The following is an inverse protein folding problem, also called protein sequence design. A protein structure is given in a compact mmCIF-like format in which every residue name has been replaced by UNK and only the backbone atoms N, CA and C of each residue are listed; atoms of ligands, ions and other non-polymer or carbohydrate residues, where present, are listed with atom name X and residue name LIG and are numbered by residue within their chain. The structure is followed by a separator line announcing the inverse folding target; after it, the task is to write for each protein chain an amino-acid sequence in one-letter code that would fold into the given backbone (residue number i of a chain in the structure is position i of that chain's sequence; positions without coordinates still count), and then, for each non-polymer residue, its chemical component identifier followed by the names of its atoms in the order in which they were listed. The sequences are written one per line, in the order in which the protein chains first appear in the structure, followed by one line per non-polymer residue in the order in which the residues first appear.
data_IF_032218673370
#
_entry.id   IF_032218673370
#
_cell.length_a   1.000
_cell.length_b   1.000
_cell.length_c   1.000
_cell.angle_alpha   90.00
_cell.angle_beta   90.00
_cell.angle_gamma   90.00
#
_symmetry.space_group_name_H-M   'P 1'
#
loop_
_entity.id
_entity.type
_entity.pdbx_description
1 polymer ?
#
# COMPACT_ATOMS: atom_id res chain seq x y z
N UNK A 1 -8.38 37.16 -24.18
CA UNK A 1 -7.74 35.69 -24.52
C UNK A 1 -6.98 34.85 -24.16
N UNK A 2 -7.89 34.30 -23.04
CA UNK A 2 -6.96 33.13 -21.95
C UNK A 2 -7.82 32.45 -22.12
N UNK A 3 -7.23 30.98 -22.85
CA UNK A 3 -7.26 29.74 -22.38
C UNK A 3 -6.56 29.00 -23.42
N UNK A 4 -5.32 28.69 -23.57
CA UNK A 4 -4.49 27.55 -24.24
C UNK A 4 -3.04 27.28 -23.46
N UNK A 5 -3.25 26.53 -22.35
CA UNK A 5 -1.88 26.26 -21.55
C UNK A 5 -2.38 25.42 -20.67
N UNK A 6 -3.01 24.41 -20.87
CA UNK A 6 -3.02 23.28 -20.14
C UNK A 6 -1.87 22.54 -20.18
N UNK A 7 -1.52 22.40 -18.99
CA UNK A 7 0.13 21.67 -18.68
C UNK A 7 -0.38 20.50 -19.12
N UNK A 8 0.24 19.90 -19.99
CA UNK A 8 0.39 18.53 -21.14
C UNK A 8 -0.18 17.29 -20.05
N UNK A 9 0.32 17.67 -18.98
CA UNK A 9 -0.60 16.33 -18.56
C UNK A 9 -2.00 16.50 -17.46
N UNK A 10 -2.53 17.49 -17.68
CA UNK A 10 -3.44 17.93 -17.64
C UNK A 10 -5.09 16.55 -17.93
N UNK A 11 -4.54 16.83 -19.16
CA UNK A 11 -5.51 16.39 -20.20
C UNK A 11 -5.33 14.16 -20.27
N UNK A 12 -4.59 13.84 -19.55
CA UNK A 12 -4.31 12.41 -19.30
C UNK A 12 -4.81 12.24 -18.22
N UNK A 13 -4.62 13.26 -17.11
CA UNK A 13 -4.91 13.54 -16.07
C UNK A 13 -6.69 13.52 -15.70
N UNK A 14 -7.52 14.43 -16.33
CA UNK A 14 -8.97 14.34 -16.42
C UNK A 14 -9.50 13.22 -17.16
N UNK A 15 -8.73 12.37 -18.00
CA UNK A 15 -9.56 11.15 -18.41
C UNK A 15 -9.51 10.49 -17.99
N UNK A 16 -8.71 10.26 -17.06
CA UNK A 16 -7.96 8.63 -16.39
C UNK A 16 -9.12 9.13 -15.22
N UNK A 17 -9.22 10.11 -14.42
CA UNK A 17 -10.22 10.46 -13.53
C UNK A 17 -11.44 10.62 -13.41
N UNK A 18 -11.70 10.60 -15.30
CA UNK A 18 -13.10 10.22 -15.61
C UNK A 18 -13.50 8.93 -15.63
N UNK A 19 -12.59 8.37 -16.46
CA UNK A 19 -12.96 6.74 -16.62
C UNK A 19 -12.95 6.12 -15.08
N UNK A 20 -12.28 6.22 -14.07
CA UNK A 20 -12.27 5.65 -12.71
C UNK A 20 -14.18 6.04 -12.25
N UNK A 21 -14.21 7.37 -12.32
CA UNK A 21 -15.65 7.83 -11.93
C UNK A 21 -16.73 7.27 -12.87
N UNK A 22 -16.34 6.23 -13.90
CA UNK A 22 -17.40 5.38 -14.63
C UNK A 22 -17.17 4.01 -14.29
N UNK A 23 -16.64 3.97 -13.35
CA UNK A 23 -15.81 2.20 -13.23
C UNK A 23 -14.97 1.92 -14.04
N UNK A 24 -14.66 2.52 -15.12
CA UNK A 24 -14.08 1.61 -16.45
C UNK A 24 -12.29 1.62 -16.03
N UNK A 25 -12.44 1.07 -14.86
CA UNK A 25 -10.38 0.91 -14.05
C UNK A 25 -9.43 0.60 -15.28
N UNK A 26 -9.42 -0.40 -16.24
CA UNK A 26 -8.68 -0.69 -17.02
C UNK A 26 -8.69 0.09 -18.18
N UNK A 27 -9.58 1.11 -18.15
CA UNK A 27 -8.88 2.43 -19.66
C UNK A 27 -8.69 3.20 -18.49
N UNK A 28 -8.27 3.35 -17.52
CA UNK A 28 -8.02 4.30 -16.76
C UNK A 28 -6.18 4.77 -16.26
N UNK A 29 -5.98 3.10 -16.75
CA UNK A 29 -4.35 2.59 -16.30
C UNK A 29 -3.56 3.53 -17.70
N UNK A 30 -3.73 3.21 -18.69
CA UNK A 30 -2.85 3.92 -20.12
C UNK A 30 -2.92 5.98 -19.01
N UNK A 31 -3.74 6.02 -19.59
CA UNK A 31 -3.67 7.67 -19.17
C UNK A 31 -3.62 8.48 -17.99
N UNK A 32 -3.68 7.39 -16.33
CA UNK A 32 -2.42 8.11 -15.31
C UNK A 32 -1.72 7.31 -15.31
N UNK A 33 -0.97 6.55 -16.14
CA UNK A 33 0.67 6.21 -16.10
C UNK A 33 1.09 6.99 -17.17
N UNK A 34 0.65 7.72 -17.98
CA UNK A 34 1.02 8.78 -19.03
C UNK A 34 1.32 9.90 -18.34
N UNK A 35 -0.33 10.62 -17.26
CA UNK A 35 -0.03 11.64 -16.64
C UNK A 35 0.97 11.39 -15.70
N UNK A 36 1.07 10.29 -14.82
CA UNK A 36 2.73 10.09 -14.29
C UNK A 36 4.01 9.72 -14.68
N UNK A 37 4.00 9.97 -15.89
CA UNK A 37 5.78 9.94 -16.62
C UNK A 37 6.15 11.51 -17.17
N UNK A 38 4.99 12.34 -17.08
CA UNK A 38 5.17 13.58 -17.25
C UNK A 38 5.64 14.58 -15.98
N UNK A 39 6.19 15.37 -16.47
CA UNK A 39 6.67 16.55 -15.61
C UNK A 39 5.37 17.66 -15.60
N UNK A 40 5.53 18.38 -14.37
CA UNK A 40 4.32 19.40 -13.87
C UNK A 40 4.76 19.80 -12.45
N UNK A 41 3.66 20.74 -11.97
CA UNK A 41 3.86 21.65 -10.84
C UNK A 41 3.41 20.59 -9.79
N UNK A 42 3.95 20.32 -8.14
CA UNK A 42 3.79 19.65 -7.28
C UNK A 42 2.26 19.17 -6.97
N UNK A 43 1.08 20.33 -6.98
CA UNK A 43 0.04 19.72 -6.93
C UNK A 43 -0.81 19.10 -7.94
N UNK A 44 -0.17 18.93 -9.29
CA UNK A 44 -0.29 18.14 -10.14
C UNK A 44 -0.18 16.77 -10.22
N UNK A 45 1.09 16.65 -9.62
CA UNK A 45 1.68 15.65 -9.57
C UNK A 45 1.25 14.32 -8.56
N UNK A 46 0.76 15.30 -7.25
CA UNK A 46 0.07 14.96 -6.33
C UNK A 46 -1.24 14.34 -6.63
N UNK A 47 -2.12 15.36 -7.64
CA UNK A 47 -3.29 14.63 -8.27
C UNK A 47 -3.47 13.43 -8.55
N UNK A 48 -2.02 13.18 -9.67
CA UNK A 48 -1.74 12.03 -10.64
C UNK A 48 -1.41 11.08 -9.64
N UNK A 49 -0.91 10.86 -8.79
CA UNK A 49 -0.61 9.45 -7.30
C UNK A 49 -1.65 9.38 -6.87
N UNK A 50 -2.91 10.44 -6.20
CA UNK A 50 -3.93 10.10 -5.28
C UNK A 50 -5.36 9.76 -7.00
N UNK A 51 -4.77 9.83 -7.92
CA UNK A 51 -5.39 9.34 -9.05
C UNK A 51 -5.26 7.85 -9.36
N UNK A 52 -4.05 7.54 -9.22
CA UNK A 52 -3.26 6.30 -9.03
C UNK A 52 -3.80 5.68 -7.73
N UNK A 53 -3.43 5.81 -6.93
CA UNK A 53 -4.14 5.11 -5.61
C UNK A 53 -5.55 5.12 -5.32
N UNK A 54 -6.41 5.61 -6.32
CA UNK A 54 -8.04 5.36 -6.14
C UNK A 54 -8.10 4.36 -7.76
N UNK A 55 -7.46 4.25 -8.10
CA UNK A 55 -7.44 2.78 -9.38
C UNK A 55 -6.97 2.09 -8.82
N UNK A 56 -5.98 2.08 -8.31
CA UNK A 56 -5.29 0.59 -7.81
C UNK A 56 -6.44 -0.15 -6.64
N UNK A 57 -7.25 1.00 -5.78
CA UNK A 57 -8.35 0.19 -5.09
C UNK A 57 -9.47 -0.45 -6.34
N UNK A 58 -9.76 0.63 -6.96
CA UNK A 58 -11.25 -0.10 -7.88
C UNK A 58 -10.25 -1.27 -8.32
N UNK A 59 -9.28 -1.58 -8.91
CA UNK A 59 -8.79 -2.64 -9.58
C UNK A 59 -8.45 -3.64 -8.60
N UNK A 60 -8.28 -3.70 -7.31
CA UNK A 60 -8.33 -4.31 -5.99
C UNK A 60 -9.21 -5.21 -5.75
N UNK A 61 -10.39 -4.10 -5.81
CA UNK A 61 -11.60 -4.69 -5.24
C UNK A 61 -12.46 -5.63 -6.86
N UNK A 62 -11.80 -5.64 -7.62
CA UNK A 62 -12.10 -6.32 -8.70
C UNK A 62 -11.00 -7.56 -8.97
N UNK A 63 -10.44 -7.64 -7.84
CA UNK A 63 -9.45 -8.72 -8.13
C UNK A 63 -8.19 -8.58 -9.32
N UNK A 64 -8.07 -7.54 -9.89
CA UNK A 64 -6.76 -7.32 -10.72
C UNK A 64 -5.94 -6.71 -9.92
N UNK A 65 -5.35 -7.86 -9.03
CA UNK A 65 -3.90 -7.49 -8.41
C UNK A 65 -2.91 -7.00 -9.27
N UNK A 66 -2.73 -7.82 -10.44
CA UNK A 66 -1.24 -7.03 -10.69
C UNK A 66 -1.39 -5.79 -11.21
N UNK A 67 -2.74 -5.33 -11.77
CA UNK A 67 -2.62 -3.82 -12.54
C UNK A 67 -2.66 -3.11 -11.21
N UNK A 68 -2.77 -3.37 -10.10
CA UNK A 68 -3.38 -2.61 -8.81
C UNK A 68 -1.71 -2.22 -8.23
N UNK A 69 -1.35 -3.22 -8.46
CA UNK A 69 0.25 -3.31 -7.97
C UNK A 69 0.79 -2.69 -8.57
N UNK A 70 1.07 -2.73 -9.87
CA UNK A 70 1.71 -1.33 -11.38
C UNK A 70 1.09 -0.20 -10.63
N UNK A 71 -0.22 0.13 -10.44
CA UNK A 71 -0.53 1.66 -10.02
C UNK A 71 0.21 2.08 -8.94
N UNK A 72 0.02 1.11 -7.53
CA UNK A 72 0.01 1.91 -6.33
C UNK A 72 1.72 2.17 -6.51
N UNK A 73 3.07 0.64 -7.36
CA UNK A 73 4.07 1.44 -7.16
C UNK A 73 4.24 2.57 -7.45
N UNK A 74 3.64 3.08 -8.86
CA UNK A 74 3.79 4.75 -9.19
C UNK A 74 3.36 5.05 -8.74
N UNK A 75 2.64 5.40 -7.63
CA UNK A 75 1.54 6.32 -6.55
C UNK A 75 2.73 6.60 -5.55
N UNK A 76 3.20 5.38 -4.89
CA UNK A 76 4.39 5.80 -3.75
C UNK A 76 5.23 6.15 -4.67
N UNK A 77 5.82 6.04 -5.78
CA UNK A 77 7.25 6.86 -6.11
C UNK A 77 7.27 8.35 -6.27
N UNK A 78 5.71 8.60 -6.67
CA UNK A 78 4.86 10.30 -6.84
C UNK A 78 5.46 10.88 -5.49
N UNK A 79 4.46 9.97 -4.71
CA UNK A 79 4.46 10.40 -2.90
C UNK A 79 6.05 10.65 -2.30
N UNK A 80 6.54 9.70 -2.71
CA UNK A 80 8.22 10.06 -2.03
C UNK A 80 8.89 11.35 -2.75
N UNK A 81 8.66 11.60 -4.29
CA UNK A 81 9.03 12.13 -4.54
C UNK A 81 8.39 13.88 -3.90
N UNK A 82 7.12 13.64 -3.88
CA UNK A 82 6.62 15.06 -3.18
C UNK A 82 7.12 15.14 -1.83
N UNK A 83 7.66 14.29 -1.00
CA UNK A 83 7.90 14.27 0.66
C UNK A 83 6.87 13.69 1.53
N UNK A 84 5.58 13.34 0.88
CA UNK A 84 4.11 12.88 1.03
C UNK A 84 4.49 11.21 1.61
N UNK A 85 5.23 11.31 2.55
CA UNK A 85 5.58 10.06 3.85
C UNK A 85 4.06 9.45 3.59
N UNK A 86 3.15 9.76 4.60
CA UNK A 86 1.85 9.19 4.94
C UNK A 86 1.46 8.29 3.88
N UNK A 87 0.72 9.03 2.37
CA UNK A 87 0.65 8.05 1.53
C UNK A 87 1.55 7.27 0.65
N UNK A 88 2.99 7.85 0.55
CA UNK A 88 3.91 6.73 0.18
C UNK A 88 3.81 5.59 1.07
N UNK A 89 3.54 5.63 2.49
CA UNK A 89 3.67 4.59 3.32
C UNK A 89 2.34 3.59 2.95
N UNK A 90 1.16 4.76 2.70
CA UNK A 90 -0.20 3.83 2.52
C UNK A 90 -0.16 3.63 1.22
N UNK A 91 0.24 3.74 0.05
CA UNK A 91 0.63 3.03 -1.02
C UNK A 91 1.32 1.60 -1.27
N UNK A 92 2.67 1.66 -0.13
CA UNK A 92 3.14 0.46 -0.26
C UNK A 92 2.92 -0.96 0.90
N UNK A 93 1.74 -0.23 1.96
CA UNK A 93 1.15 -1.50 1.95
C UNK A 93 0.50 -2.23 0.62
N UNK A 94 -0.23 -1.34 0.19
CA UNK A 94 -1.17 -2.06 -0.54
C UNK A 94 -0.57 -3.11 -1.50
N UNK A 95 0.85 -2.00 -2.11
CA UNK A 95 1.60 -3.40 -2.92
C UNK A 95 1.78 -4.16 -2.43
N UNK A 96 2.45 -4.32 -1.23
CA UNK A 96 2.16 -5.78 -0.44
C UNK A 96 0.84 -6.62 -0.37
N UNK A 97 -0.30 -5.69 -0.03
CA UNK A 97 -1.57 -6.84 -0.27
C UNK A 97 -1.65 -7.29 -1.13
N UNK A 98 -1.34 -5.99 -2.60
CA UNK A 98 -1.46 -6.83 -3.99
C UNK A 98 -0.67 -8.29 -4.33
N UNK A 99 1.10 -8.11 -3.50
CA UNK A 99 1.72 -9.35 -3.62
C UNK A 99 1.06 -10.40 -2.40
N UNK A 100 0.59 -10.10 -1.62
CA UNK A 100 -0.03 -11.56 -0.62
C UNK A 100 -0.79 -11.98 -1.98
N UNK A 101 -1.97 -11.19 -2.13
CA UNK A 101 -3.14 -11.83 -2.89
C UNK A 101 -2.41 -12.45 -4.37
N UNK A 102 -1.51 -12.22 -4.94
CA UNK A 102 -1.27 -12.62 -6.36
C UNK A 102 -0.09 -14.18 -5.55
N UNK A 103 -0.28 -14.70 -3.98
CA UNK A 103 0.63 -15.41 -3.78
C UNK A 103 2.11 -15.53 -3.30
N UNK A 104 2.52 -14.13 -3.90
CA UNK A 104 3.99 -13.93 -3.98
C UNK A 104 4.26 -13.39 -2.27
N UNK A 105 4.08 -14.46 -1.12
CA UNK A 105 4.18 -14.16 0.19
C UNK A 105 5.35 -13.73 0.46
N UNK A 106 6.72 -14.12 0.07
CA UNK A 106 8.20 -13.61 0.25
C UNK A 106 8.13 -12.17 -0.63
N UNK A 107 7.68 -11.94 -1.47
CA UNK A 107 7.43 -10.60 -2.05
C UNK A 107 7.00 -9.88 -1.04
N UNK A 108 5.87 -10.13 -0.71
CA UNK A 108 4.75 -9.18 -0.02
C UNK A 108 5.59 -8.48 1.26
N UNK A 109 6.06 -10.05 1.87
CA UNK A 109 7.14 -10.04 3.27
C UNK A 109 8.58 -9.02 3.17
N UNK A 110 8.94 -8.49 2.05
CA UNK A 110 10.03 -8.07 2.10
C UNK A 110 9.38 -6.24 1.65
N UNK A 111 8.22 -6.00 1.12
CA UNK A 111 7.55 -4.58 0.71
C UNK A 111 6.99 -4.30 2.51
N UNK A 112 6.69 -5.38 3.14
CA UNK A 112 6.57 -5.18 4.27
C UNK A 112 7.44 -4.79 5.61
N UNK A 113 8.18 -5.44 5.18
CA UNK A 113 9.08 -4.63 5.99
C UNK A 113 10.11 -3.51 5.70
N UNK A 114 10.66 -3.07 4.64
CA UNK A 114 10.75 -2.22 3.98
C UNK A 114 9.82 -1.30 4.52
N UNK A 115 8.95 -1.50 4.12
CA UNK A 115 7.43 -0.41 5.02
C UNK A 115 7.55 0.19 6.63
N UNK A 116 7.62 -0.88 7.48
CA UNK A 116 8.18 -1.20 9.07
C UNK A 116 9.07 -0.17 9.25
N UNK A 117 10.34 -0.45 8.08
CA UNK A 117 11.68 0.05 8.45
C UNK A 117 11.31 1.66 8.44
N UNK A 118 10.62 1.90 7.14
CA UNK A 118 10.44 3.34 6.78
C UNK A 118 9.40 4.35 7.50
N UNK A 119 8.42 3.66 7.99
CA UNK A 119 7.42 3.87 8.99
C UNK A 119 8.08 4.23 10.22
N UNK A 120 9.05 3.23 10.67
CA UNK A 120 9.87 3.56 12.09
C UNK A 120 10.79 5.25 11.95
N UNK A 121 11.20 5.10 11.10
CA UNK A 121 12.45 6.25 10.51
C UNK A 121 11.82 7.58 10.66
N UNK A 122 10.35 7.08 10.55
CA UNK A 122 9.38 8.91 10.17
C UNK A 122 8.61 8.79 10.92
N UNK A 123 8.45 7.75 12.32
CA UNK A 123 7.59 7.84 13.39
C UNK A 123 6.25 7.59 12.90
N UNK A 124 6.03 7.04 12.04
CA UNK A 124 4.55 6.52 11.23
C UNK A 124 4.12 5.45 11.95
N UNK A 125 4.04 5.39 13.25
CA UNK A 125 3.98 3.94 14.03
C UNK A 125 2.35 3.34 13.85
N UNK A 126 1.68 4.11 13.11
CA UNK A 126 0.33 3.08 12.64
C UNK A 126 0.59 2.12 11.17
N UNK A 127 1.41 2.63 10.99
CA UNK A 127 1.48 2.21 9.10
C UNK A 127 3.02 1.40 9.64
N UNK A 128 3.55 1.12 11.01
CA UNK A 128 4.57 0.02 11.33
C UNK A 128 4.02 -1.04 11.73
N UNK A 129 2.78 -1.17 12.85
CA UNK A 129 2.06 -1.71 13.32
C UNK A 129 1.33 -2.36 12.20
N UNK A 130 0.54 -2.17 11.06
CA UNK A 130 0.06 -2.81 10.24
C UNK A 130 0.70 -3.70 9.42
N UNK A 131 2.12 -2.63 9.06
CA UNK A 131 2.90 -4.05 8.08
C UNK A 131 3.88 -4.96 9.34
N UNK A 132 3.89 -5.18 10.07
CA UNK A 132 3.89 -5.88 11.26
C UNK A 132 2.50 -7.17 11.43
N UNK A 133 1.62 -6.42 11.62
CA UNK A 133 0.70 -7.31 11.34
C UNK A 133 0.50 -8.21 10.38
N UNK A 134 0.78 -7.84 9.27
CA UNK A 134 0.64 -8.39 7.91
C UNK A 134 1.55 -9.40 7.61
N UNK A 135 3.04 -9.38 7.74
CA UNK A 135 3.77 -10.20 7.81
C UNK A 135 3.31 -11.32 8.69
N UNK A 136 2.91 -11.14 9.77
CA UNK A 136 2.70 -12.22 11.04
C UNK A 136 1.72 -13.12 10.45
N UNK A 137 0.16 -12.71 9.47
CA UNK A 137 -0.80 -13.12 8.92
C UNK A 137 0.06 -14.28 7.61
N UNK A 138 1.07 -13.89 7.24
CA UNK A 138 1.55 -14.54 5.85
C UNK A 138 2.25 -15.17 6.58
N UNK A 139 3.38 -15.26 7.38
CA UNK A 139 3.77 -16.07 8.02
C UNK A 139 2.94 -17.55 8.74
N UNK A 140 1.92 -17.19 9.72
CA UNK A 140 1.04 -17.99 10.65
C UNK A 140 0.30 -18.79 9.05
N UNK A 141 -0.56 -18.08 8.88
CA UNK A 141 -1.89 -18.43 8.02
C UNK A 141 -1.62 -19.10 6.46
N UNK A 142 -0.43 -18.56 5.73
CA UNK A 142 0.53 -18.97 4.52
C UNK A 142 1.27 -20.02 4.28
N UNK A 143 2.33 -19.77 5.39
CA UNK A 143 3.35 -20.50 5.37
C UNK A 143 4.32 -20.79 6.14
N UNK A 144 3.24 -20.86 7.16
CA UNK A 144 3.43 -22.38 8.66
C UNK A 144 4.93 -22.00 9.45
N UNK A 145 5.28 -20.87 9.33
CA UNK A 145 6.86 -20.02 9.60
C UNK A 145 6.33 -19.55 11.01
N UNK A 146 5.67 -20.44 12.06
CA UNK A 146 5.65 -19.91 13.35
C UNK A 146 6.58 -19.37 14.08
N UNK A 147 7.79 -19.81 14.57
CA UNK A 147 8.95 -19.38 14.90
C UNK A 147 9.10 -17.55 14.36
N UNK A 148 9.35 -17.91 13.13
CA UNK A 148 9.36 -16.49 12.45
C UNK A 148 8.02 -15.25 12.79
N UNK A 149 7.09 -15.81 12.80
CA UNK A 149 6.20 -14.65 12.76
C UNK A 149 6.19 -14.31 14.36
N UNK A 150 6.70 -14.66 15.41
CA UNK A 150 6.69 -14.29 16.70
C UNK A 150 7.01 -12.59 17.26
N UNK A 151 7.92 -12.78 16.32
CA UNK A 151 8.69 -11.23 16.67
C UNK A 151 7.68 -10.24 15.66
N UNK A 152 7.25 -10.67 14.68
CA UNK A 152 6.03 -9.41 14.20
C UNK A 152 4.83 -9.67 15.07
N UNK A 153 4.07 -10.67 15.15
CA UNK A 153 2.96 -10.22 15.97
C UNK A 153 3.34 -9.33 17.44
N UNK A 154 4.12 -10.14 17.86
CA UNK A 154 3.98 -9.06 19.22
C UNK A 154 4.82 -7.54 19.16
N UNK A 155 5.39 -7.23 18.40
CA UNK A 155 5.85 -5.82 18.26
C UNK A 155 3.86 -5.29 17.41
N UNK A 156 3.42 -5.62 16.67
CA UNK A 156 2.38 -5.45 16.30
C UNK A 156 1.31 -5.19 17.14
N UNK A 157 1.24 -6.47 18.08
CA UNK A 157 0.61 -6.45 19.76
C UNK A 157 1.01 -5.14 19.95
N UNK A 158 1.97 -4.58 20.80
CA UNK A 158 2.70 -3.39 21.45
C UNK A 158 2.35 -2.20 20.81
N UNK A 159 2.51 -2.26 19.07
CA UNK A 159 2.21 -0.66 18.93
C UNK A 159 0.54 -0.67 18.51
N UNK A 160 -0.03 -1.13 18.13
CA UNK A 160 -1.44 -1.75 18.61
C UNK A 160 -2.17 -0.53 20.00
N UNK A 161 -1.56 -1.72 20.85
CA UNK A 161 -1.84 -1.10 22.39
C UNK A 161 -1.80 0.77 22.53
N UNK A 162 -0.02 0.74 22.06
CA UNK A 162 0.27 1.64 22.26
C UNK A 162 -0.31 3.28 21.41
N UNK A 163 -1.17 2.85 20.32
CA UNK A 163 -1.97 3.42 19.06
C UNK A 163 -3.55 3.73 19.91
N UNK A 164 -3.29 2.85 21.15
CA UNK A 164 -5.06 2.85 21.17
C UNK A 164 -6.32 1.63 20.47
N UNK A 165 -5.73 1.07 19.69
CA UNK A 165 -6.23 0.38 18.97
C UNK A 165 -5.94 -1.31 19.22
N UNK A 166 -7.18 -0.96 20.26
CA UNK A 166 -7.03 -2.56 21.09
C UNK A 166 -7.36 -4.01 20.16
N UNK A 167 -8.39 -3.48 18.82
CA UNK A 167 -8.92 -4.88 18.37
C UNK A 167 -7.68 -4.82 17.52
N UNK A 168 -7.32 -4.38 16.69
CA UNK A 168 -6.06 -5.14 16.09
C UNK A 168 -4.93 -5.33 16.96
N UNK A 169 -4.57 -5.27 18.16
CA UNK A 169 -4.09 -5.55 19.20
C UNK A 169 -4.21 -7.29 18.97
N UNK A 170 -5.45 -7.15 19.79
CA UNK A 170 -6.47 -8.24 19.90
C UNK A 170 -5.92 -9.26 18.94
N UNK A 171 -5.79 -8.75 17.15
CA UNK A 171 -5.87 -9.62 16.52
C UNK A 171 -4.40 -10.14 16.64
N UNK A 172 -3.39 -9.29 16.26
CA UNK A 172 -1.79 -9.54 16.22
C UNK A 172 -1.43 -10.77 17.40
N UNK A 173 -2.38 -10.59 18.64
CA UNK A 173 -1.87 -11.60 19.62
C UNK A 173 -2.89 -12.71 19.49
N UNK A 174 -4.00 -13.01 19.22
CA UNK A 174 -4.36 -14.22 18.50
C UNK A 174 -3.17 -15.05 17.26
N UNK A 175 -2.87 -14.16 16.62
CA UNK A 175 -1.48 -14.88 15.60
C UNK A 175 -0.17 -15.10 16.59
N UNK A 176 -0.17 -14.47 17.64
CA UNK A 176 1.06 -14.22 18.61
C UNK A 176 0.86 -15.88 19.16
N UNK A 177 -0.36 -16.13 19.82
CA UNK A 177 -0.63 -16.95 20.96
C UNK A 177 -0.99 -18.45 19.53
N UNK A 178 -1.03 -18.69 18.31
CA UNK A 178 -0.96 -19.78 17.59
C UNK A 178 0.45 -19.84 17.35
N UNK A 179 0.94 -18.91 16.97
CA UNK A 179 2.42 -18.82 16.21
C UNK A 179 3.41 -19.89 17.73
N UNK A 180 2.96 -18.88 18.90
CA UNK A 180 3.72 -19.62 19.98
C UNK A 180 3.28 -21.45 20.47
N UNK A 181 2.00 -21.37 20.22
CA UNK A 181 1.50 -23.24 20.36
C UNK A 181 1.99 -24.00 18.97
N UNK A 182 1.91 -23.67 18.12
CA UNK A 182 2.14 -24.41 16.76
C UNK A 182 3.90 -24.66 16.83
N UNK A 183 4.56 -23.27 16.88
CA UNK A 183 6.18 -23.23 17.28
C UNK A 183 6.58 -24.22 18.36
N UNK A 184 6.09 -24.36 19.20
CA UNK A 184 6.34 -25.36 19.99
C UNK A 184 5.80 -27.33 19.94
N UNK A 185 5.23 -27.17 19.18
CA UNK A 185 4.52 -28.80 18.77
C UNK A 185 5.84 -28.98 17.75
#
# INVERSE_FOLDING_TARGET
MVSQNRSEGEAPLDLGTSLIDKHRFHDAIEPLLRAAAMSGPAAQRRATAMALLRLGFGLGERQDFADALRVHIRAAAIFAELGDVEQELQCRILTGICEWQLKAYESAIQIFESNAENALRTGKTAFRALAMLSISCILVDHLRQFQRAVPYATEAARLFRSTGDYEQAAHALRHLNEARHEGNA
#
